data_IF_094148716110
#
_entry.id   IF_094148716110
#
_cell.length_a   1.000
_cell.length_b   1.000
_cell.length_c   1.000
_cell.angle_alpha   90.00
_cell.angle_beta   90.00
_cell.angle_gamma   90.00
#
_symmetry.space_group_name_H-M   'P 1'
#
loop_
_entity.id
_entity.type
_entity.pdbx_description
1 polymer ?
#
# COMPACT_ATOMS: atom_id res chain seq x y z
N UNK A 1 10.49 -1.48 -13.45
CA UNK A 1 12.11 -0.64 -14.27
C UNK A 1 12.34 0.90 -13.78
N UNK A 2 10.91 1.39 -12.66
CA UNK A 2 11.55 2.32 -11.81
C UNK A 2 11.73 3.94 -13.03
N UNK A 3 11.39 3.75 -14.24
CA UNK A 3 11.90 4.62 -14.88
C UNK A 3 10.15 4.93 -15.89
N UNK A 4 10.02 6.11 -16.62
CA UNK A 4 9.03 6.03 -17.07
C UNK A 4 9.73 6.46 -18.56
N UNK A 5 9.07 6.02 -19.68
CA UNK A 5 9.41 6.08 -21.21
C UNK A 5 8.35 6.74 -22.17
N UNK A 6 9.02 7.83 -22.56
CA UNK A 6 8.16 8.45 -23.27
C UNK A 6 8.98 8.32 -24.91
N UNK A 7 8.17 7.53 -25.58
CA UNK A 7 8.32 7.27 -27.64
C UNK A 7 7.32 8.10 -28.30
N UNK A 8 7.37 8.85 -28.35
CA UNK A 8 6.27 9.89 -29.50
C UNK A 8 7.16 11.06 -30.36
N UNK A 9 6.48 10.43 -31.88
CA UNK A 9 6.66 12.07 -32.48
C UNK A 9 8.11 11.64 -32.73
N UNK A 10 8.63 10.46 -33.23
CA UNK A 10 10.62 10.77 -32.70
C UNK A 10 11.46 10.86 -32.15
N UNK A 11 10.76 11.72 -31.16
CA UNK A 11 11.39 11.73 -29.77
C UNK A 11 11.30 10.35 -28.58
N UNK A 12 12.51 10.02 -28.13
CA UNK A 12 12.63 8.64 -26.95
C UNK A 12 13.34 9.50 -25.88
N UNK A 13 12.51 9.72 -24.87
CA UNK A 13 12.91 10.38 -23.28
C UNK A 13 12.77 9.02 -22.48
N UNK A 14 13.79 9.28 -21.12
CA UNK A 14 13.26 8.41 -20.69
C UNK A 14 13.87 9.35 -19.06
N UNK A 15 13.09 9.15 -17.49
CA UNK A 15 13.35 9.56 -16.65
C UNK A 15 12.72 9.12 -15.42
N UNK A 16 13.16 9.04 -14.24
CA UNK A 16 13.04 8.55 -13.03
C UNK A 16 11.22 8.58 -12.56
N UNK A 17 11.19 7.68 -12.76
CA UNK A 17 9.34 7.44 -12.43
C UNK A 17 9.31 5.42 -11.19
N UNK A 18 10.25 5.93 -10.38
CA UNK A 18 10.29 4.81 -9.20
C UNK A 18 8.95 5.83 -7.85
N UNK A 19 8.27 5.02 -7.97
CA UNK A 19 6.87 5.58 -6.52
C UNK A 19 5.81 4.51 -6.25
N UNK A 20 5.26 4.37 -5.58
CA UNK A 20 4.20 3.85 -4.70
C UNK A 20 2.67 4.03 -5.40
N UNK A 21 2.59 3.34 -6.42
CA UNK A 21 0.78 3.68 -6.83
C UNK A 21 -0.17 3.46 -6.18
N UNK A 22 -0.72 4.08 -5.38
CA UNK A 22 -2.24 4.09 -4.81
C UNK A 22 -3.41 4.17 -6.11
N UNK A 23 -4.29 3.57 -6.27
CA UNK A 23 -5.69 3.72 -6.49
C UNK A 23 -6.87 3.47 -5.61
N UNK A 24 -7.46 4.64 -5.93
CA UNK A 24 -8.89 4.21 -5.37
C UNK A 24 -9.83 4.67 -5.80
N UNK A 25 -10.80 3.33 -5.53
CA UNK A 25 -12.46 2.92 -6.67
C UNK A 25 -13.17 3.09 -5.56
N UNK A 26 -14.27 3.98 -6.55
CA UNK A 26 -15.86 3.78 -5.96
C UNK A 26 -16.60 2.86 -6.50
N UNK A 27 -16.78 1.90 -5.41
CA UNK A 27 -17.58 0.82 -6.63
C UNK A 27 -18.68 0.61 -6.94
N UNK A 28 -19.17 2.41 -6.50
CA UNK A 28 -20.83 2.95 -7.55
C UNK A 28 -20.60 2.76 -8.56
N UNK A 29 -19.35 3.26 -9.23
CA UNK A 29 -18.98 3.23 -10.79
C UNK A 29 -18.33 2.08 -11.92
N UNK A 30 -19.40 1.01 -11.05
CA UNK A 30 -18.21 -0.34 -11.16
C UNK A 30 -17.44 -0.86 -10.69
N UNK A 31 -17.17 -2.12 -11.26
CA UNK A 31 -16.07 -3.30 -11.18
C UNK A 31 -15.05 -3.01 -12.08
N UNK A 32 -13.97 -2.57 -11.43
CA UNK A 32 -12.39 -2.90 -12.31
C UNK A 32 -12.45 -4.07 -13.03
N UNK A 33 -11.87 -3.99 -14.06
CA UNK A 33 -11.74 -5.00 -15.22
C UNK A 33 -10.42 -5.82 -14.82
N UNK A 34 -10.88 -7.50 -14.16
CA UNK A 34 -9.94 -7.96 -13.89
C UNK A 34 -8.64 -7.83 -14.12
N UNK A 35 -8.23 -8.00 -15.03
CA UNK A 35 -6.71 -7.84 -15.65
C UNK A 35 -5.99 -6.45 -15.11
N UNK A 36 -6.90 -5.18 -14.57
CA UNK A 36 -6.02 -4.28 -13.49
C UNK A 36 -5.86 -4.64 -12.50
N UNK A 37 -6.67 -5.39 -11.77
CA UNK A 37 -7.21 -5.49 -10.05
C UNK A 37 -6.22 -7.06 -10.01
N UNK A 38 -5.28 -7.36 -10.80
CA UNK A 38 -4.61 -8.56 -10.93
C UNK A 38 -3.14 -7.61 -11.26
N UNK A 39 -3.22 -6.86 -11.58
CA UNK A 39 -2.19 -5.95 -11.40
C UNK A 39 -1.71 -4.81 -10.30
N UNK A 40 -2.61 -4.82 -9.19
CA UNK A 40 -2.84 -4.25 -7.96
C UNK A 40 -2.19 -5.42 -6.99
N UNK A 41 -0.76 -4.81 -6.22
CA UNK A 41 -0.19 -6.10 -5.18
C UNK A 41 -1.16 -5.92 -4.20
N UNK A 42 -1.84 -5.10 -3.06
CA UNK A 42 -2.53 -5.14 -1.95
C UNK A 42 -3.70 -4.32 -2.55
N UNK A 43 -5.14 -4.85 -1.50
CA UNK A 43 -6.18 -4.53 -1.75
C UNK A 43 -6.50 -4.11 -0.22
N UNK A 44 -7.38 -2.78 -0.01
CA UNK A 44 -7.46 -2.76 1.59
C UNK A 44 -8.80 -2.36 1.08
N UNK A 45 -10.01 -2.45 1.94
CA UNK A 45 -11.73 -1.88 1.89
C UNK A 45 -10.60 -0.72 3.43
N UNK A 46 -11.59 -0.09 3.01
CA UNK A 46 -11.98 1.45 4.10
C UNK A 46 -13.10 1.88 4.01
N UNK A 47 -13.64 1.55 5.48
CA UNK A 47 -15.34 1.77 5.82
C UNK A 47 -15.20 3.24 6.52
N UNK A 48 -16.38 3.80 6.60
CA UNK A 48 -16.73 5.23 7.66
C UNK A 48 -16.82 4.18 8.67
N UNK A 49 -16.48 4.61 10.04
CA UNK A 49 -16.72 4.23 11.47
C UNK A 49 -17.94 4.24 12.21
N UNK A 50 -18.53 3.55 12.40
CA UNK A 50 -20.05 3.39 12.39
C UNK A 50 -20.08 3.58 14.12
N UNK A 51 -19.75 2.97 14.87
CA UNK A 51 -19.18 3.77 16.44
C UNK A 51 -19.66 5.20 16.60
N UNK A 52 -20.42 5.56 17.19
CA UNK A 52 -20.40 7.16 17.38
C UNK A 52 -19.50 8.01 18.27
N UNK A 53 -18.85 7.09 19.06
CA UNK A 53 -17.88 7.91 19.84
C UNK A 53 -16.41 8.18 19.24
N UNK A 54 -16.14 6.98 18.20
CA UNK A 54 -15.33 6.89 17.16
C UNK A 54 -15.41 8.27 15.98
N UNK A 55 -16.84 8.09 15.01
CA UNK A 55 -16.85 9.40 14.49
C UNK A 55 -16.61 10.92 15.53
N UNK A 56 -16.94 11.02 16.50
CA UNK A 56 -16.84 12.33 17.53
C UNK A 56 -15.17 12.89 17.36
N UNK A 57 -14.36 11.78 17.55
CA UNK A 57 -13.81 11.33 17.96
C UNK A 57 -12.83 12.12 16.83
N UNK A 58 -12.84 11.34 15.80
CA UNK A 58 -12.05 11.87 14.23
C UNK A 58 -12.87 13.14 13.72
N UNK A 59 -14.00 13.74 13.86
CA UNK A 59 -14.41 15.03 13.68
C UNK A 59 -13.64 16.18 14.94
N UNK A 60 -13.61 15.79 15.95
CA UNK A 60 -12.50 16.61 16.75
C UNK A 60 -11.32 16.70 16.38
N UNK A 61 -10.87 15.76 16.17
CA UNK A 61 -9.68 15.85 15.68
C UNK A 61 -9.10 16.65 14.34
N UNK A 62 -10.36 16.81 13.34
CA UNK A 62 -10.24 17.14 12.29
C UNK A 62 -10.43 18.50 12.62
N UNK A 63 -11.32 19.21 13.45
CA UNK A 63 -11.83 20.67 13.72
C UNK A 63 -10.06 21.01 14.54
N UNK A 64 -9.72 20.27 15.68
CA UNK A 64 -8.29 20.70 16.27
C UNK A 64 -7.33 21.50 14.88
N UNK A 65 -6.85 20.39 13.77
CA UNK A 65 -6.16 20.53 12.93
C UNK A 65 -6.53 22.04 12.21
N UNK A 66 -8.08 21.91 11.40
CA UNK A 66 -7.94 23.30 11.11
C UNK A 66 -7.51 24.49 11.69
N UNK A 67 -7.89 24.65 13.04
CA UNK A 67 -7.90 25.65 13.86
C UNK A 67 -6.51 25.68 14.85
N UNK A 68 -5.56 24.74 14.87
CA UNK A 68 -4.21 24.99 15.24
C UNK A 68 -3.21 23.98 14.60
N UNK A 69 -3.09 23.58 13.07
CA UNK A 69 -2.07 22.92 12.49
C UNK A 69 -1.13 22.55 13.15
N UNK A 70 -0.02 23.56 13.21
CA UNK A 70 1.40 23.56 13.91
C UNK A 70 1.09 23.17 15.29
N UNK A 71 0.31 23.33 16.08
CA UNK A 71 -0.04 22.78 17.63
C UNK A 71 -0.18 21.12 17.43
N UNK A 72 -1.24 21.22 16.45
CA UNK A 72 -1.76 19.47 16.51
C UNK A 72 -0.49 18.71 15.64
N UNK A 73 0.37 19.41 14.80
CA UNK A 73 1.18 18.05 14.37
C UNK A 73 2.28 18.25 15.20
N UNK A 74 2.60 18.96 16.11
CA UNK A 74 3.41 19.00 17.23
C UNK A 74 3.31 17.79 18.41
N UNK A 75 1.62 18.12 18.18
CA UNK A 75 1.18 16.71 18.78
C UNK A 75 1.81 14.95 18.47
N UNK A 76 1.44 15.24 17.42
CA UNK A 76 1.68 13.92 16.62
C UNK A 76 3.12 13.35 16.32
N UNK A 77 3.72 14.76 16.30
CA UNK A 77 5.42 14.15 15.91
C UNK A 77 6.28 13.15 16.32
N UNK A 78 6.05 12.64 17.52
CA UNK A 78 6.68 11.81 18.37
C UNK A 78 6.11 10.59 17.89
N UNK A 79 4.90 10.24 17.75
CA UNK A 79 4.46 8.98 17.02
C UNK A 79 4.78 8.83 15.76
N UNK A 80 5.15 10.41 15.05
CA UNK A 80 5.17 9.72 13.37
C UNK A 80 6.56 9.64 13.03
N UNK A 81 7.57 10.11 14.15
CA UNK A 81 9.12 9.78 13.78
C UNK A 81 9.07 8.61 14.88
N UNK A 82 8.92 7.80 15.50
CA UNK A 82 8.85 6.19 16.09
C UNK A 82 8.62 5.40 14.90
N UNK A 83 7.05 5.71 14.10
CA UNK A 83 7.09 4.65 12.94
C UNK A 83 7.79 5.17 12.01
N UNK A 84 8.44 6.39 11.77
CA UNK A 84 9.52 6.67 10.50
C UNK A 84 10.28 5.67 11.22
N UNK A 85 11.20 5.72 12.01
CA UNK A 85 12.24 5.01 12.82
C UNK A 85 11.50 3.36 12.29
N UNK A 86 10.87 2.78 12.82
CA UNK A 86 10.37 1.25 12.30
C UNK A 86 10.27 1.21 11.02
N UNK A 87 9.24 2.06 10.54
CA UNK A 87 9.81 1.71 8.91
C UNK A 87 11.30 1.50 8.36
N UNK A 88 11.89 2.62 8.62
CA UNK A 88 13.79 2.54 8.30
C UNK A 88 14.13 1.40 8.68
N UNK A 89 14.04 1.13 10.24
CA UNK A 89 14.60 -0.39 10.77
C UNK A 89 14.15 -1.40 9.90
N UNK A 90 12.97 -1.69 9.83
CA UNK A 90 12.21 -2.70 8.77
C UNK A 90 12.94 -2.83 7.22
N UNK A 91 13.14 -1.38 6.67
CA UNK A 91 13.70 -1.37 5.53
C UNK A 91 15.57 -2.06 5.33
N UNK A 92 16.30 -1.57 6.44
CA UNK A 92 17.43 -1.84 6.83
C UNK A 92 17.38 -3.21 6.92
N UNK A 93 16.69 -4.31 7.68
CA UNK A 93 16.32 -5.25 7.93
C UNK A 93 16.44 -6.55 6.53
N UNK A 94 15.35 -5.88 6.03
CA UNK A 94 14.60 -6.97 4.94
C UNK A 94 15.79 -7.26 3.81
N UNK A 95 16.37 -6.55 3.52
CA UNK A 95 17.55 -7.67 2.84
C UNK A 95 18.40 -8.68 3.03
N UNK A 96 18.51 -9.15 4.27
CA UNK A 96 18.97 -9.86 5.42
C UNK A 96 18.42 -11.07 5.95
N UNK A 97 16.69 -10.74 5.31
CA UNK A 97 15.88 -11.94 5.82
C UNK A 97 16.10 -12.77 4.71
N UNK A 98 16.15 -14.26 5.71
CA UNK A 98 16.10 -16.01 4.91
C UNK A 98 14.46 -16.38 5.08
N UNK A 99 14.21 -16.66 4.01
CA UNK A 99 12.75 -16.85 4.00
C UNK A 99 12.72 -18.74 3.96
N UNK A 100 12.70 -19.46 5.01
CA UNK A 100 12.35 -21.12 4.79
C UNK A 100 11.81 -21.42 3.75
N UNK A 101 12.50 -22.59 3.65
CA UNK A 101 11.60 -23.19 1.95
C UNK A 101 10.25 -24.07 1.95
N UNK A 102 9.55 -24.25 3.73
CA UNK A 102 8.57 -24.89 3.47
C UNK A 102 6.98 -23.14 3.22
N UNK A 103 7.76 -22.19 3.56
CA UNK A 103 6.82 -20.76 3.10
C UNK A 103 6.52 -20.80 1.74
N UNK A 104 7.56 -21.08 0.78
CA UNK A 104 7.21 -21.13 -0.46
C UNK A 104 5.90 -22.12 -0.77
N UNK A 105 6.29 -23.36 -0.25
CA UNK A 105 5.65 -24.79 -0.61
C UNK A 105 3.72 -23.70 0.20
N UNK A 106 4.17 -22.99 1.30
CA UNK A 106 2.90 -22.61 1.86
C UNK A 106 2.08 -21.93 0.58
N UNK A 107 2.37 -20.63 0.74
CA UNK A 107 2.15 -19.58 -0.05
C UNK A 107 1.61 -20.40 -1.55
N UNK A 108 1.96 -21.35 -2.23
CA UNK A 108 1.30 -21.88 -3.62
C UNK A 108 0.44 -22.53 -2.92
N UNK A 109 0.17 -23.12 -2.04
CA UNK A 109 -0.76 -24.17 -1.06
C UNK A 109 -1.95 -22.71 -1.20
N UNK A 110 -1.54 -22.09 -0.74
CA UNK A 110 -2.88 -21.03 -0.48
C UNK A 110 -3.55 -20.64 -2.28
N UNK A 111 -2.30 -20.20 -2.77
CA UNK A 111 -2.67 -19.69 -4.21
C UNK A 111 -3.15 -20.63 -5.18
N UNK A 112 -2.96 -22.01 -5.11
CA UNK A 112 -3.63 -23.18 -5.50
C UNK A 112 -5.41 -23.35 -5.07
N UNK A 113 -5.46 -23.58 -3.44
CA UNK A 113 -6.99 -23.49 -2.76
C UNK A 113 -7.63 -22.41 -3.04
N UNK A 114 -7.45 -21.40 -3.56
CA UNK A 114 -7.59 -19.68 -3.48
C UNK A 114 -8.13 -20.00 -5.62
N UNK A 115 -7.52 -20.84 -5.81
CA UNK A 115 -7.95 -21.39 -7.39
C UNK A 115 -7.49 -20.15 -8.15
N UNK A 116 -6.10 -19.25 -7.52
CA UNK A 116 -5.24 -18.62 -8.57
C UNK A 116 -4.08 -19.20 -9.68
N UNK A 117 -4.86 -18.77 -10.74
CA UNK A 117 -3.94 -19.08 -11.54
C UNK A 117 -2.68 -18.28 -11.95
N UNK A 118 -2.33 -17.29 -11.59
CA UNK A 118 -1.45 -16.27 -12.21
C UNK A 118 -0.38 -16.70 -10.47
N UNK A 119 1.07 -16.73 -10.60
CA UNK A 119 1.89 -16.82 -9.96
C UNK A 119 2.63 -15.40 -9.77
N UNK A 120 1.49 -14.21 -10.06
CA UNK A 120 2.27 -12.97 -9.49
C UNK A 120 1.84 -13.05 -8.11
N UNK A 121 0.41 -13.47 -7.99
CA UNK A 121 -0.08 -13.59 -6.51
C UNK A 121 0.82 -14.32 -5.68
N UNK A 122 1.49 -15.15 -5.38
CA UNK A 122 2.49 -15.84 -5.01
C UNK A 122 3.59 -15.47 -4.40
N UNK A 123 3.84 -14.22 -6.08
CA UNK A 123 5.29 -13.44 -5.52
C UNK A 123 5.02 -12.07 -4.88
N UNK A 124 3.46 -12.19 -5.16
CA UNK A 124 3.07 -10.55 -4.13
C UNK A 124 2.90 -11.49 -2.52
N UNK A 125 2.22 -12.12 -2.59
CA UNK A 125 2.43 -12.88 -0.71
C UNK A 125 3.69 -13.03 -0.64
N UNK A 126 4.67 -13.60 -1.00
CA UNK A 126 6.36 -13.45 -0.63
C UNK A 126 6.91 -12.12 -0.41
N UNK A 127 6.71 -11.66 -1.70
CA UNK A 127 7.00 -9.37 -0.86
C UNK A 127 6.25 -8.60 0.27
N UNK A 128 5.35 -9.67 0.54
CA UNK A 128 4.01 -9.04 1.87
C UNK A 128 4.46 -9.79 3.04
N UNK A 129 4.68 -10.60 2.97
CA UNK A 129 4.48 -11.86 4.24
C UNK A 129 5.76 -11.81 4.90
#
# INVERSE_FOLDING_TARGET
>A
SGVNVVQREGLALEHPAKFIMIGTMNPEEGQLRPQLLDRFGLVCDVFAPRDVLLRSSVIRQRMAFEQYPETFSKRWEASEEELSQKIQAARDLLPTMEVPEDFFVLISTICVEFGIASLRADITLYKTA
#
